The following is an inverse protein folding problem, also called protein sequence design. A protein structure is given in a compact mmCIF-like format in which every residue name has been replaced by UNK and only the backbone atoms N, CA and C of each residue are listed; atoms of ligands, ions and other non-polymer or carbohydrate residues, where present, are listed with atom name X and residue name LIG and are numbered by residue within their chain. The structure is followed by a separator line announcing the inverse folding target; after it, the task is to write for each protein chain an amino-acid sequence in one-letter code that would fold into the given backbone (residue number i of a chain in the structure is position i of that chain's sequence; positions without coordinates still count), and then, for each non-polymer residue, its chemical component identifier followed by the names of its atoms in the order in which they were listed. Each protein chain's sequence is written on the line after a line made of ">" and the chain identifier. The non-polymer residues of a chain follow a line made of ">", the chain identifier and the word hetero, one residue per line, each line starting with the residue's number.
data_IF_963315936278
#
_entry.id   IF_963315936278
#
_cell.length_a   1.000
_cell.length_b   1.000
_cell.length_c   1.000
_cell.angle_alpha   90.00
_cell.angle_beta   90.00
_cell.angle_gamma   90.00
#
_symmetry.space_group_name_H-M   'P 1'
#
loop_
_entity.id
_entity.type
_entity.pdbx_description
1 polymer ?
#
# COMPACT_ATOMS: atom_id res chain seq x y z
N UNK A 1 -2.29 5.42 15.02
CA UNK A 1 -3.21 5.45 15.92
C UNK A 1 -4.31 4.14 14.72
N UNK A 2 -4.83 3.67 15.55
CA UNK A 2 -6.01 2.11 14.41
C UNK A 2 -7.30 3.04 14.36
N UNK A 3 -7.39 2.90 13.09
CA UNK A 3 -8.17 3.22 11.87
C UNK A 3 -9.32 2.48 11.72
N UNK A 4 -10.90 2.82 12.01
CA UNK A 4 -11.90 1.94 11.62
C UNK A 4 -12.27 1.00 10.73
N UNK A 5 -13.00 -0.44 10.83
CA UNK A 5 -12.73 -0.97 9.80
C UNK A 5 -13.74 -0.30 8.89
N UNK A 6 -13.26 -0.69 7.53
CA UNK A 6 -13.66 0.65 6.50
C UNK A 6 -13.19 1.84 6.30
N UNK A 7 -12.03 2.05 6.98
CA UNK A 7 -11.66 3.36 6.90
C UNK A 7 -10.98 3.00 5.45
N UNK A 8 -10.83 3.92 4.65
CA UNK A 8 -10.17 4.29 2.83
C UNK A 8 -9.16 5.12 3.87
N UNK A 9 -7.63 4.14 3.12
CA UNK A 9 -6.52 5.55 2.51
C UNK A 9 -5.45 5.26 1.39
N UNK A 10 -5.13 6.83 0.85
CA UNK A 10 -4.64 7.01 -0.45
C UNK A 10 -3.18 6.43 0.10
N UNK A 11 -2.54 5.84 -0.61
CA UNK A 11 -1.18 5.21 -0.26
C UNK A 11 -0.34 6.27 -1.56
N UNK A 12 0.70 7.13 -1.28
CA UNK A 12 1.31 7.71 -2.64
C UNK A 12 2.83 7.47 -2.70
N UNK A 13 3.74 7.61 -3.37
CA UNK A 13 5.09 7.59 -3.35
C UNK A 13 5.66 8.27 -1.93
N UNK A 14 6.30 7.95 -1.51
CA UNK A 14 7.55 8.40 -0.48
C UNK A 14 6.78 7.58 0.88
N UNK A 15 7.36 8.23 2.06
CA UNK A 15 6.72 7.64 3.81
C UNK A 15 4.94 8.41 3.94
N UNK A 16 4.91 7.20 4.25
CA UNK A 16 3.17 7.13 4.66
C UNK A 16 3.00 6.97 6.00
N UNK A 17 2.96 8.18 7.44
CA UNK A 17 3.17 7.50 8.09
C UNK A 17 1.62 7.75 8.54
N UNK A 18 0.92 7.30 8.26
CA UNK A 18 -0.79 7.62 9.20
C UNK A 18 -1.14 5.83 9.67
N UNK A 19 -0.47 4.91 8.86
CA UNK A 19 -0.13 3.36 10.30
C UNK A 19 0.83 3.37 11.43
N UNK A 20 0.37 2.75 12.07
CA UNK A 20 0.95 2.42 13.17
C UNK A 20 2.07 1.76 12.99
N UNK A 21 3.39 2.07 13.60
CA UNK A 21 4.44 0.99 13.39
C UNK A 21 5.33 1.60 11.68
N UNK A 22 4.97 2.02 11.01
CA UNK A 22 5.06 3.13 10.03
C UNK A 22 6.34 2.98 9.50
N UNK A 23 6.63 3.05 7.74
CA UNK A 23 6.35 3.55 7.11
C UNK A 23 5.33 2.76 6.14
N UNK A 24 4.37 3.39 5.28
CA UNK A 24 3.74 2.44 4.54
C UNK A 24 3.46 3.16 2.96
N UNK A 25 4.65 3.37 2.38
CA UNK A 25 4.46 3.98 1.32
C UNK A 25 5.10 3.58 0.01
N UNK A 26 4.26 3.61 -1.24
CA UNK A 26 4.99 3.19 -2.28
C UNK A 26 5.90 3.53 -2.86
N UNK A 27 7.27 2.34 -2.33
CA UNK A 27 8.53 2.72 -3.19
C UNK A 27 8.68 2.76 -4.91
N UNK A 28 7.58 2.08 -5.72
CA UNK A 28 7.41 2.09 -6.89
C UNK A 28 6.01 1.98 -7.15
N UNK A 29 5.72 2.48 -8.00
CA UNK A 29 4.22 1.99 -8.91
C UNK A 29 4.98 1.67 -10.24
N UNK A 30 4.15 0.96 -11.29
CA UNK A 30 4.21 0.72 -12.82
C UNK A 30 3.09 -0.03 -13.45
N UNK A 31 3.41 0.02 -14.64
CA UNK A 31 2.51 -1.40 -15.47
C UNK A 31 3.01 -2.42 -15.51
N UNK A 32 2.78 -3.30 -15.23
CA UNK A 32 3.19 -5.11 -15.32
C UNK A 32 3.19 -5.37 -17.19
N UNK A 33 3.85 -6.35 -17.31
CA UNK A 33 3.77 -6.81 -18.95
C UNK A 33 3.04 -6.54 -19.64
N UNK A 34 1.24 -6.65 -18.73
CA UNK A 34 -0.18 -6.93 -19.08
C UNK A 34 -0.96 -5.81 -19.24
N UNK A 35 0.10 -4.69 -19.13
CA UNK A 35 -0.46 -3.59 -18.57
C UNK A 35 -1.49 -3.40 -17.36
N UNK A 36 -1.20 -4.19 -16.38
CA UNK A 36 -1.60 -4.31 -15.50
C UNK A 36 -1.12 -3.07 -14.39
N UNK A 37 -1.96 -2.35 -13.37
CA UNK A 37 -1.34 -1.43 -12.23
C UNK A 37 -0.82 -2.61 -10.82
N UNK A 38 0.36 -1.88 -10.45
CA UNK A 38 1.32 -3.06 -9.87
C UNK A 38 2.08 -1.48 -8.63
N UNK A 39 2.50 -1.69 -7.61
CA UNK A 39 3.15 -1.12 -6.70
C UNK A 39 4.01 -2.34 -5.91
N UNK A 40 5.20 -1.22 -4.94
CA UNK A 40 5.77 -1.82 -4.26
C UNK A 40 5.42 -1.04 -2.87
N UNK A 41 4.93 -1.73 -1.80
CA UNK A 41 5.00 -0.78 -0.83
C UNK A 41 6.17 -1.02 0.10
N UNK A 42 6.68 0.33 0.47
CA UNK A 42 7.99 -0.14 1.81
C UNK A 42 7.28 0.14 3.07
N UNK A 43 7.80 -1.26 4.06
CA UNK A 43 7.17 -1.15 5.16
C UNK A 43 7.88 -0.90 6.64
N UNK A 44 6.81 -0.85 7.40
CA UNK A 44 7.92 -0.54 8.90
C UNK A 44 8.52 -1.91 8.91
N UNK A 45 9.20 -1.59 10.37
CA UNK A 45 10.35 -2.74 11.37
C UNK A 45 9.26 -4.44 11.20
N UNK A 46 8.28 -4.09 11.48
CA UNK A 46 7.92 -5.57 11.09
C UNK A 46 7.86 -6.71 9.72
N UNK A 47 8.26 -5.70 8.58
CA UNK A 47 8.53 -6.38 7.37
C UNK A 47 9.59 -6.50 7.21
N UNK A 48 10.60 -6.36 8.23
CA UNK A 48 11.89 -6.85 7.99
C UNK A 48 12.62 -7.31 6.66
N UNK A 49 12.11 -8.36 7.43
CA UNK A 49 12.58 -10.27 6.60
C UNK A 49 11.82 -9.68 5.19
N UNK A 50 10.89 -8.90 4.98
CA UNK A 50 10.00 -9.26 3.42
C UNK A 50 10.85 -7.99 3.20
N UNK A 51 11.45 -6.46 3.49
CA UNK A 51 11.79 -5.64 3.08
C UNK A 51 10.27 -5.02 2.65
N UNK A 52 9.73 -4.83 0.84
CA UNK A 52 9.46 -4.42 0.09
C UNK A 52 8.35 -5.24 -0.32
N UNK A 53 6.83 -5.03 -0.20
CA UNK A 53 6.20 -6.13 -0.41
C UNK A 53 5.50 -5.56 -2.07
N UNK A 54 5.83 -6.49 -3.58
CA UNK A 54 4.97 -6.18 -4.41
C UNK A 54 3.42 -6.57 -3.73
N UNK A 55 2.29 -5.50 -4.17
CA UNK A 55 1.05 -5.71 -4.41
C UNK A 55 0.34 -5.39 -5.55
N UNK A 56 -0.83 -5.77 -5.55
CA UNK A 56 -2.00 -5.92 -7.02
C UNK A 56 -3.40 -5.36 -6.11
N UNK A 57 -4.23 -4.74 -7.02
CA UNK A 57 -5.65 -4.40 -6.65
C UNK A 57 -6.09 -5.88 -5.77
N UNK A 58 -7.01 -5.53 -5.27
CA UNK A 58 -7.24 -7.32 -4.83
C UNK A 58 -6.22 -8.01 -4.07
N UNK A 59 -5.13 -7.31 -3.31
CA UNK A 59 -4.45 -7.55 -2.40
C UNK A 59 -4.32 -7.24 -1.22
N UNK A 60 -3.84 -7.89 -0.14
CA UNK A 60 -3.90 -7.42 1.39
C UNK A 60 -2.85 -7.64 1.92
N UNK A 61 -2.57 -6.28 2.56
CA UNK A 61 -1.43 -6.22 3.65
C UNK A 61 -1.81 -5.84 5.37
N UNK A 62 -0.46 -6.07 6.08
CA UNK A 62 -1.32 -6.06 7.55
C UNK A 62 0.08 -5.12 8.37
N UNK A 63 -0.38 -4.06 8.36
CA UNK A 63 0.74 -3.12 9.38
C UNK A 63 -0.23 -2.48 10.69
N UNK A 64 1.03 -2.99 11.74
CA UNK A 64 0.88 -2.22 12.97
C UNK A 64 -0.77 -3.25 13.56
N UNK A 65 -1.11 -4.57 13.24
CA UNK A 65 -2.00 -5.15 13.52
C UNK A 65 -3.60 -5.39 12.61
N UNK A 66 -3.20 -4.65 11.89
CA UNK A 66 -4.29 -3.94 11.05
C UNK A 66 -4.29 -4.41 9.47
N UNK A 67 -5.04 -5.38 9.05
CA UNK A 67 -4.81 -5.43 7.22
C UNK A 67 -5.97 -4.73 7.16
N UNK A 68 -5.37 -4.93 5.61
CA UNK A 68 -5.87 -3.81 4.37
C UNK A 68 -5.68 -4.14 3.12
N UNK A 69 -7.03 -4.30 2.12
CA UNK A 69 -7.28 -4.69 0.99
C UNK A 69 -7.36 -3.23 -0.18
N UNK A 70 -5.96 -3.76 -1.07
CA UNK A 70 -6.03 -2.73 -2.07
C UNK A 70 -7.21 -2.52 -2.58
N UNK A 71 -8.21 -1.53 -2.95
CA UNK A 71 -9.02 -1.69 -3.96
C UNK A 71 -8.62 -1.07 -5.64
N UNK A 72 -7.67 0.04 -5.44
CA UNK A 72 -7.44 0.62 -6.79
C UNK A 72 -5.66 0.54 -6.96
N UNK A 73 -5.68 0.97 -7.98
CA UNK A 73 -4.37 1.75 -8.49
C UNK A 73 -4.03 2.51 -8.96
N UNK A 74 -3.85 3.78 -9.10
CA UNK A 74 -4.36 4.43 -9.99
C UNK A 74 -3.13 5.17 -10.52
N UNK A 75 -3.16 5.65 -11.65
CA UNK A 75 -2.52 6.38 -12.47
C UNK A 75 -0.68 5.93 -12.68
N UNK A 76 -0.74 4.34 -11.75
CA UNK A 76 0.52 3.84 -11.90
C UNK A 76 1.97 4.33 -12.67
N UNK A 77 2.15 4.80 -13.85
CA UNK A 77 2.90 5.08 -14.89
C UNK A 77 3.24 6.63 -14.69
N UNK A 78 2.67 7.59 -13.60
CA UNK A 78 2.93 8.53 -13.67
C UNK A 78 3.35 8.87 -12.23
N UNK A 79 4.15 10.39 -12.31
CA UNK A 79 4.70 10.48 -10.62
C UNK A 79 3.20 11.16 -10.06
N UNK A 80 2.39 10.97 -9.73
CA UNK A 80 1.01 11.57 -9.33
C UNK A 80 0.29 9.75 -8.87
N UNK A 81 1.01 8.87 -9.14
CA UNK A 81 0.36 7.47 -8.86
C UNK A 81 0.25 7.11 -7.23
N UNK A 82 -0.81 6.49 -7.44
CA UNK A 82 -1.15 6.21 -6.05
C UNK A 82 -2.29 5.14 -5.51
N UNK A 83 -2.12 4.14 -4.94
CA UNK A 83 -2.94 3.36 -4.23
C UNK A 83 -4.34 3.61 -3.22
N UNK A 84 -5.17 2.92 -2.97
CA UNK A 84 -6.16 3.27 -2.46
C UNK A 84 -6.25 1.83 -1.72
N UNK A 85 -6.28 1.56 -0.49
CA UNK A 85 -6.32 0.72 0.59
C UNK A 85 -7.94 0.87 1.38
N UNK A 86 -8.40 0.10 1.70
CA UNK A 86 -9.97 0.16 2.93
C UNK A 86 -9.78 -0.88 4.00
N UNK A 87 -9.63 -0.50 4.89
CA UNK A 87 -9.27 -1.69 6.53
C UNK A 87 -10.45 -2.47 6.16
N UNK A 88 -9.58 -4.00 6.53
CA UNK A 88 -10.99 -4.86 6.47
C UNK A 88 -11.01 -5.53 8.12
N UNK A 89 -9.82 -5.58 8.51
CA UNK A 89 -9.94 -5.80 9.94
C UNK A 89 -8.87 -5.51 11.06
#
# INVERSE_FOLDING_TARGET
>A
MDHEIGAEERITYGRNDRFPGGPVGGGRFWLDEDGSPAAKLGGPEEWRDEGMIDVRTGDTFTVGGQTWRITDIVDADSDDAYLMAVRVS
#
